data_IF_217486823059
#
_entry.id   IF_217486823059
#
_cell.length_a   1.000
_cell.length_b   1.000
_cell.length_c   1.000
_cell.angle_alpha   90.00
_cell.angle_beta   90.00
_cell.angle_gamma   90.00
#
_symmetry.space_group_name_H-M   'P 1'
#
loop_
_entity.id
_entity.type
_entity.pdbx_description
1 polymer ?
#
# COMPACT_ATOMS: atom_id res chain seq x y z
N UNK A 1 13.99 -67.61 -16.71
CA UNK A 1 14.06 -66.72 -15.26
C UNK A 1 14.97 -65.46 -15.52
N UNK A 2 15.96 -65.47 -16.29
CA UNK A 2 16.78 -64.53 -17.18
C UNK A 2 15.58 -63.64 -17.59
N UNK A 3 15.07 -63.96 -18.54
CA UNK A 3 13.79 -62.88 -19.75
C UNK A 3 13.16 -62.46 -18.39
N UNK A 4 12.15 -62.63 -17.43
CA UNK A 4 11.89 -62.07 -16.35
C UNK A 4 12.49 -60.80 -15.54
N UNK A 5 13.47 -61.23 -15.04
CA UNK A 5 14.84 -60.61 -14.17
C UNK A 5 14.92 -59.38 -15.07
N UNK A 6 14.91 -59.38 -16.23
CA UNK A 6 15.37 -58.13 -17.45
C UNK A 6 14.12 -57.16 -17.77
N UNK A 7 13.09 -57.55 -17.49
CA UNK A 7 11.66 -57.02 -17.58
C UNK A 7 11.57 -55.95 -16.47
N UNK A 8 11.94 -56.92 -15.13
CA UNK A 8 11.71 -56.18 -13.41
C UNK A 8 12.51 -55.28 -13.36
N UNK A 9 13.67 -55.61 -13.81
CA UNK A 9 14.79 -54.43 -13.59
C UNK A 9 14.43 -53.20 -14.93
N UNK A 10 14.15 -53.38 -15.73
CA UNK A 10 14.09 -52.72 -16.81
C UNK A 10 12.72 -51.72 -16.42
N UNK A 11 11.65 -51.85 -15.98
CA UNK A 11 10.06 -51.24 -15.03
C UNK A 11 10.88 -50.81 -13.83
N UNK A 12 12.04 -51.04 -13.05
CA UNK A 12 12.18 -50.02 -12.16
C UNK A 12 13.07 -48.97 -12.36
N UNK A 13 13.97 -49.65 -13.49
CA UNK A 13 14.72 -47.92 -13.75
C UNK A 13 14.06 -46.82 -14.52
N UNK A 14 13.05 -47.32 -15.17
CA UNK A 14 11.56 -46.57 -15.99
C UNK A 14 11.05 -45.92 -14.45
N UNK A 15 10.72 -46.54 -13.31
CA UNK A 15 9.99 -45.78 -12.38
C UNK A 15 11.10 -44.89 -12.01
N UNK A 16 12.31 -45.02 -11.65
CA UNK A 16 13.49 -44.50 -10.74
C UNK A 16 13.59 -43.20 -11.41
N UNK A 17 13.60 -42.85 -13.03
CA UNK A 17 13.52 -42.30 -13.57
C UNK A 17 12.78 -41.17 -13.48
N UNK A 18 11.20 -41.54 -13.75
CA UNK A 18 10.03 -40.91 -13.25
C UNK A 18 10.20 -40.00 -11.94
N UNK A 19 10.76 -39.79 -11.00
CA UNK A 19 10.76 -39.48 -10.00
C UNK A 19 12.17 -38.65 -9.93
N UNK A 20 12.58 -37.85 -10.71
CA UNK A 20 13.69 -37.26 -10.88
C UNK A 20 13.59 -35.98 -11.47
N UNK A 21 12.28 -35.48 -11.46
CA UNK A 21 12.02 -34.37 -12.55
C UNK A 21 11.66 -33.28 -12.01
N UNK A 22 11.23 -33.09 -10.73
CA UNK A 22 10.35 -32.02 -10.55
C UNK A 22 10.78 -30.68 -10.27
N UNK A 23 12.45 -30.55 -10.07
CA UNK A 23 12.96 -29.23 -9.88
C UNK A 23 13.54 -28.60 -11.16
N UNK A 24 13.27 -29.29 -12.12
CA UNK A 24 13.72 -29.03 -13.72
C UNK A 24 13.09 -28.04 -13.99
N UNK A 25 11.56 -28.36 -13.97
CA UNK A 25 10.33 -27.92 -14.45
C UNK A 25 9.65 -26.11 -13.82
N UNK A 26 10.17 -26.10 -12.35
CA UNK A 26 10.00 -24.63 -11.81
C UNK A 26 10.84 -23.86 -12.31
N UNK A 27 11.15 -23.20 -13.70
CA UNK A 27 11.29 -22.11 -14.23
C UNK A 27 10.70 -21.00 -13.18
N UNK A 28 11.32 -20.40 -12.21
CA UNK A 28 10.87 -18.92 -11.87
C UNK A 28 10.93 -18.14 -12.44
N UNK A 29 9.97 -17.26 -12.71
CA UNK A 29 10.25 -16.26 -13.84
C UNK A 29 11.62 -15.71 -12.77
N UNK A 30 12.75 -14.83 -13.91
CA UNK A 30 13.32 -14.07 -13.31
C UNK A 30 13.04 -12.65 -12.70
N UNK A 31 12.47 -12.23 -13.10
CA UNK A 31 11.50 -11.19 -12.35
C UNK A 31 10.61 -10.97 -11.57
N UNK A 32 10.19 -12.34 -11.03
CA UNK A 32 9.57 -12.21 -9.39
C UNK A 32 9.92 -13.00 -8.84
N UNK A 33 10.63 -12.13 -7.40
CA UNK A 33 10.96 -12.75 -6.29
C UNK A 33 9.87 -13.57 -5.42
N UNK A 34 9.92 -14.57 -4.92
CA UNK A 34 8.63 -15.19 -4.18
C UNK A 34 8.83 -14.49 -2.91
N UNK A 35 7.35 -14.02 -2.34
CA UNK A 35 7.65 -13.00 -1.32
C UNK A 35 8.55 -13.79 -0.42
N UNK A 36 8.40 -14.77 0.11
CA UNK A 36 9.20 -15.53 1.33
C UNK A 36 11.23 -15.12 1.07
N UNK A 37 11.34 -14.67 -0.33
CA UNK A 37 12.47 -14.69 -0.43
C UNK A 37 12.70 -13.55 -0.43
N UNK A 38 11.50 -12.41 -1.05
CA UNK A 38 11.81 -10.95 -0.43
C UNK A 38 12.18 -10.60 1.15
N UNK A 39 11.20 -11.19 1.64
CA UNK A 39 11.19 -11.02 2.94
C UNK A 39 12.11 -11.98 3.95
N UNK A 40 13.12 -12.18 3.62
CA UNK A 40 13.92 -13.11 3.77
C UNK A 40 15.23 -12.23 4.28
N UNK A 41 15.22 -11.01 4.36
CA UNK A 41 16.16 -9.50 4.75
C UNK A 41 15.84 -8.57 5.32
N UNK A 42 16.03 -7.85 5.49
CA UNK A 42 15.59 -6.36 5.96
C UNK A 42 15.92 -5.67 4.74
N UNK A 43 16.67 -5.63 4.08
CA UNK A 43 16.55 -4.78 2.70
C UNK A 43 15.37 -4.87 1.72
N UNK A 44 15.35 -6.67 1.65
CA UNK A 44 13.91 -7.01 1.18
C UNK A 44 12.67 -6.13 1.74
N UNK A 45 12.49 -6.05 2.81
CA UNK A 45 11.11 -5.05 3.80
C UNK A 45 11.92 -3.51 3.11
N UNK A 46 12.56 -3.13 2.82
CA UNK A 46 12.22 -2.00 2.17
C UNK A 46 12.42 -1.50 0.69
N UNK A 47 12.79 -2.70 0.28
CA UNK A 47 12.80 -2.71 -1.10
C UNK A 47 11.21 -2.78 -1.38
N UNK A 48 10.63 -3.54 -0.57
CA UNK A 48 9.00 -4.25 -0.58
C UNK A 48 8.24 -2.91 -0.64
N UNK A 49 8.23 -2.13 0.54
CA UNK A 49 7.83 -0.66 0.77
C UNK A 49 8.49 0.64 -0.34
N UNK A 50 9.49 0.45 -0.86
CA UNK A 50 9.93 1.33 -2.19
C UNK A 50 8.79 0.90 -2.95
N UNK A 51 8.50 -0.57 -3.29
CA UNK A 51 7.27 -0.76 -3.84
C UNK A 51 6.15 -0.06 -3.88
N UNK A 52 5.42 0.49 -2.60
CA UNK A 52 4.68 0.55 -3.00
C UNK A 52 4.40 2.23 -3.11
N UNK A 53 5.52 3.03 -2.98
CA UNK A 53 5.72 4.67 -3.42
C UNK A 53 6.24 3.98 -4.65
N UNK A 54 6.45 3.55 -5.38
CA UNK A 54 7.03 3.61 -7.09
C UNK A 54 5.36 3.15 -7.38
N UNK A 55 4.57 2.19 -7.31
CA UNK A 55 3.35 1.95 -7.40
C UNK A 55 2.73 3.00 -7.42
N UNK A 56 2.29 4.32 -6.29
CA UNK A 56 1.99 5.50 -6.01
C UNK A 56 2.27 6.62 -7.33
N UNK A 57 3.90 6.24 -7.66
CA UNK A 57 4.08 7.34 -8.77
C UNK A 57 3.35 7.21 -9.92
N UNK A 58 3.01 6.10 -10.36
CA UNK A 58 2.48 5.93 -11.68
C UNK A 58 1.37 7.49 -11.96
N UNK A 59 1.41 7.46 -13.40
CA UNK A 59 0.57 8.76 -13.90
C UNK A 59 -1.15 8.36 -13.55
N UNK A 60 -1.40 7.27 -13.28
CA UNK A 60 -2.68 6.68 -13.37
C UNK A 60 -3.01 6.93 -11.83
N UNK A 61 -2.08 7.52 -10.78
CA UNK A 61 -2.15 7.21 -9.41
C UNK A 61 -1.90 8.55 -9.09
N UNK A 62 -1.03 9.09 -8.00
CA UNK A 62 -0.50 10.58 -7.60
C UNK A 62 0.24 10.55 -8.61
N UNK A 63 0.87 10.43 -9.59
CA UNK A 63 1.82 11.04 -11.01
C UNK A 63 1.22 11.91 -11.45
N UNK A 64 -0.31 11.80 -11.51
CA UNK A 64 -1.05 12.87 -12.50
C UNK A 64 -2.73 12.93 -11.63
N UNK A 65 -3.32 11.37 -11.38
CA UNK A 65 -4.92 11.52 -11.86
C UNK A 65 -5.52 11.59 -10.14
N UNK A 66 -4.59 11.74 -9.38
CA UNK A 66 -4.61 11.94 -7.77
C UNK A 66 -4.75 13.19 -7.57
N UNK A 67 -3.37 14.16 -8.34
CA UNK A 67 -3.19 15.24 -7.96
C UNK A 67 -3.87 16.36 -8.87
N UNK A 68 -2.71 16.51 -10.06
CA UNK A 68 -3.46 17.63 -10.76
C UNK A 68 -4.31 16.96 -12.32
N UNK A 69 -4.61 15.67 -12.25
CA UNK A 69 -5.54 14.84 -13.13
C UNK A 69 -7.22 14.98 -13.19
N UNK A 70 -8.15 13.62 -12.79
CA UNK A 70 -9.50 13.73 -13.04
C UNK A 70 -9.88 14.28 -11.19
N UNK A 71 -9.03 13.92 -10.72
CA UNK A 71 -9.65 14.52 -9.00
C UNK A 71 -9.45 16.26 -9.03
N UNK A 72 -8.68 17.43 -9.61
CA UNK A 72 -8.76 18.81 -9.81
C UNK A 72 -9.76 18.62 -10.91
N UNK A 73 -9.71 17.98 -12.02
CA UNK A 73 -10.71 18.38 -12.72
C UNK A 73 -12.52 18.06 -12.16
N UNK A 74 -12.64 17.40 -11.57
CA UNK A 74 -13.88 16.71 -10.87
C UNK A 74 -14.18 17.83 -9.61
N UNK A 75 -12.86 18.43 -8.96
CA UNK A 75 -13.10 19.42 -7.95
C UNK A 75 -13.33 20.95 -8.66
N UNK A 76 -13.67 21.11 -9.69
CA UNK A 76 -13.37 22.13 -10.82
C UNK A 76 -12.72 23.07 -10.86
N UNK A 77 -11.62 22.55 -10.64
CA UNK A 77 -10.13 23.68 -10.75
C UNK A 77 -9.33 23.76 -11.76
N UNK A 78 -10.03 23.57 -13.02
CA UNK A 78 -9.50 23.76 -14.38
C UNK A 78 -11.05 24.35 -15.02
N UNK A 79 -10.52 25.37 -15.65
CA UNK A 79 -11.15 25.96 -16.76
C UNK A 79 -11.70 25.50 -17.51
N UNK A 80 -12.51 26.32 -18.66
CA UNK A 80 -12.61 25.59 -19.69
C UNK A 80 -12.16 24.14 -20.54
N UNK A 81 -12.42 23.22 -21.32
CA UNK A 81 -11.56 22.33 -21.49
C UNK A 81 -12.33 22.02 -22.79
N UNK A 82 -11.25 22.03 -23.82
CA UNK A 82 -12.02 21.21 -25.23
C UNK A 82 -12.63 20.15 -24.74
N UNK A 83 -13.80 19.69 -25.91
CA UNK A 83 -15.04 18.41 -26.04
C UNK A 83 -13.79 17.18 -26.50
N UNK A 84 -12.79 17.26 -26.90
CA UNK A 84 -12.61 15.87 -27.21
C UNK A 84 -11.17 15.55 -26.03
N UNK A 85 -10.91 16.94 -25.29
CA UNK A 85 -10.25 16.22 -24.18
C UNK A 85 -10.37 14.87 -23.45
N UNK A 86 -9.64 14.14 -22.77
CA UNK A 86 -9.74 13.30 -22.11
C UNK A 86 -10.76 13.50 -20.28
N UNK A 87 -10.83 14.59 -20.27
CA UNK A 87 -11.40 14.43 -19.25
C UNK A 87 -12.86 15.17 -19.44
N UNK A 88 -13.36 15.91 -20.80
CA UNK A 88 -14.10 16.64 -21.06
C UNK A 88 -15.69 16.31 -20.82
N UNK A 89 -15.47 14.70 -20.20
CA UNK A 89 -16.95 14.26 -19.50
C UNK A 89 -16.94 14.25 -18.04
N UNK A 90 -15.56 14.02 -17.59
CA UNK A 90 -15.83 14.06 -16.32
C UNK A 90 -15.44 15.44 -15.61
N UNK A 91 -15.60 16.50 -16.38
CA UNK A 91 -15.81 18.07 -15.96
C UNK A 91 -17.09 18.08 -15.53
N UNK A 92 -17.92 17.05 -16.49
CA UNK A 92 -19.40 16.88 -16.65
C UNK A 92 -20.32 16.53 -15.74
N UNK A 93 -19.47 15.38 -14.60
CA UNK A 93 -19.38 14.76 -14.07
C UNK A 93 -20.30 13.59 -14.67
N UNK A 94 -19.92 13.37 -15.64
CA UNK A 94 -20.47 12.03 -16.45
C UNK A 94 -19.19 10.89 -16.55
N UNK A 95 -19.57 10.24 -15.00
CA UNK A 95 -18.52 9.04 -14.71
C UNK A 95 -18.59 8.00 -15.55
N UNK A 96 -19.56 7.06 -16.22
CA UNK A 96 -20.02 6.23 -17.19
C UNK A 96 -19.35 6.50 -18.59
N UNK A 97 -19.06 7.86 -18.68
CA UNK A 97 -18.87 7.71 -20.06
C UNK A 97 -17.14 6.78 -20.09
N UNK A 98 -16.92 6.21 -21.78
CA UNK A 98 -16.54 5.88 -22.20
C UNK A 98 -14.83 5.99 -22.05
N UNK A 99 -14.14 7.36 -21.73
CA UNK A 99 -13.15 8.28 -21.67
C UNK A 99 -13.08 9.13 -20.05
N UNK A 100 -13.84 8.26 -19.51
CA UNK A 100 -14.11 8.75 -17.78
C UNK A 100 -13.87 7.53 -17.21
N UNK A 101 -14.75 6.90 -17.30
CA UNK A 101 -14.92 4.97 -16.95
C UNK A 101 -13.66 4.77 -16.46
N UNK A 102 -12.81 4.44 -17.48
CA UNK A 102 -12.04 3.66 -17.06
C UNK A 102 -10.70 4.51 -16.13
N UNK A 103 -11.07 5.76 -16.57
CA UNK A 103 -9.67 6.06 -15.58
C UNK A 103 -10.34 5.88 -14.08
N UNK A 104 -11.40 5.83 -13.69
CA UNK A 104 -12.26 6.07 -12.30
C UNK A 104 -11.59 4.37 -12.22
N UNK A 105 -11.87 3.20 -12.56
CA UNK A 105 -11.68 2.30 -12.73
C UNK A 105 -9.97 1.90 -12.14
N UNK A 106 -9.42 2.42 -12.75
CA UNK A 106 -7.86 2.34 -12.28
C UNK A 106 -7.14 2.94 -11.47
N UNK A 107 -7.91 4.37 -10.90
CA UNK A 107 -7.57 4.67 -9.51
C UNK A 107 -8.42 3.47 -8.51
N UNK A 108 -9.37 3.25 -8.28
CA UNK A 108 -9.88 1.79 -7.69
C UNK A 108 -8.98 0.87 -7.74
N UNK A 109 -8.95 0.44 -8.54
CA UNK A 109 -7.73 -0.94 -8.71
C UNK A 109 -6.28 -0.77 -8.29
N UNK A 110 -5.96 0.65 -8.30
CA UNK A 110 -4.76 0.86 -8.02
C UNK A 110 -4.32 1.00 -6.95
N UNK A 111 -5.15 1.93 -6.50
CA UNK A 111 -5.54 2.12 -4.76
C UNK A 111 -5.13 0.76 -3.98
N UNK A 112 -6.26 -0.08 -4.22
CA UNK A 112 -6.37 -1.24 -3.52
C UNK A 112 -5.16 -2.29 -3.52
N UNK A 113 -4.75 -2.26 -5.09
CA UNK A 113 -3.39 -2.81 -5.56
C UNK A 113 -1.61 -2.47 -4.16
N UNK A 114 -2.04 -1.08 -4.20
CA UNK A 114 -1.13 -0.20 -3.43
C UNK A 114 -1.26 -0.89 -1.78
N UNK A 115 -2.24 -1.09 -1.46
CA UNK A 115 -3.29 -1.53 -0.16
C UNK A 115 -2.40 -3.04 0.01
N UNK A 116 -2.70 -3.30 -1.34
CA UNK A 116 -2.36 -5.24 -0.83
C UNK A 116 -0.71 -5.33 -1.07
N UNK A 117 0.13 -4.57 -1.42
CA UNK A 117 1.41 -4.25 -1.01
C UNK A 117 1.96 -3.81 0.16
N UNK A 118 1.23 -2.61 0.51
CA UNK A 118 1.47 -2.39 2.15
C UNK A 118 1.44 -3.84 3.11
N UNK A 119 0.12 -4.15 2.75
CA UNK A 119 -0.52 -5.31 3.62
C UNK A 119 0.63 -6.35 3.15
N UNK A 120 1.26 -6.58 2.06
CA UNK A 120 2.12 -7.65 2.55
C UNK A 120 3.17 -7.40 3.64
N UNK A 121 4.23 -6.17 3.51
CA UNK A 121 4.87 -6.00 4.28
C UNK A 121 4.38 -6.09 5.64
N UNK A 122 3.05 -5.38 6.04
CA UNK A 122 2.13 -5.72 7.30
C UNK A 122 2.30 -7.38 8.02
N UNK A 123 2.28 -8.30 7.02
CA UNK A 123 1.85 -9.99 6.65
C UNK A 123 3.07 -10.19 7.36
N UNK A 124 4.25 -10.11 6.65
CA UNK A 124 5.49 -10.81 6.90
C UNK A 124 5.98 -10.10 8.49
N UNK A 125 6.30 -8.89 8.54
CA UNK A 125 7.38 -8.08 9.09
C UNK A 125 6.98 -8.63 10.63
N UNK A 126 6.09 -8.92 11.33
CA UNK A 126 5.84 -9.18 12.54
C UNK A 126 6.14 -10.81 13.12
N UNK A 127 6.07 -11.74 11.90
CA UNK A 127 6.36 -13.31 12.07
C UNK A 127 8.09 -13.09 11.49
N UNK A 128 8.67 -12.19 10.70
CA UNK A 128 9.93 -12.58 10.76
C UNK A 128 10.91 -12.87 11.57
N UNK A 129 11.92 -14.00 11.11
CA UNK A 129 13.15 -13.46 12.09
C UNK A 129 14.25 -13.02 11.28
N UNK A 130 14.33 -12.21 10.40
CA UNK A 130 15.34 -11.11 10.45
C UNK A 130 15.51 -10.07 11.33
N UNK A 131 16.47 -10.30 11.30
CA UNK A 131 17.63 -8.98 12.60
C UNK A 131 17.57 -8.06 11.87
N UNK A 132 16.65 -6.54 12.55
CA UNK A 132 16.56 -5.88 11.66
C UNK A 132 17.54 -5.07 12.29
N UNK A 133 18.15 -3.79 11.22
CA UNK A 133 19.13 -2.82 12.52
C UNK A 133 18.39 -1.81 13.23
N UNK A 134 18.60 -1.39 14.23
CA UNK A 134 18.07 -0.36 15.47
C UNK A 134 16.88 -0.71 15.38
N UNK A 135 16.02 0.75 14.96
CA UNK A 135 14.68 0.92 14.83
C UNK A 135 14.10 0.29 13.67
N UNK A 136 14.34 -0.03 12.84
CA UNK A 136 14.18 -0.55 11.40
C UNK A 136 12.75 -0.91 10.89
N UNK A 137 12.68 -1.96 11.98
CA UNK A 137 11.51 -3.15 12.30
C UNK A 137 10.38 -2.18 12.50
N UNK A 138 10.37 -1.27 13.23
CA UNK A 138 9.29 -0.36 13.64
C UNK A 138 8.81 0.34 12.78
N UNK A 139 9.78 1.32 12.20
CA UNK A 139 10.03 2.32 11.20
C UNK A 139 9.00 1.87 10.09
N UNK A 140 9.75 0.47 9.66
CA UNK A 140 8.89 0.06 8.46
C UNK A 140 7.71 -0.34 8.72
N UNK A 141 7.21 -0.78 9.91
CA UNK A 141 5.60 -0.93 9.97
C UNK A 141 5.07 0.15 10.10
N UNK A 142 5.43 1.20 10.91
CA UNK A 142 4.54 2.45 11.04
C UNK A 142 4.45 3.29 9.58
N UNK A 143 5.35 2.92 8.98
CA UNK A 143 5.48 3.74 7.24
C UNK A 143 4.30 2.71 6.75
N UNK A 144 4.06 1.25 6.68
CA UNK A 144 3.34 0.47 5.90
C UNK A 144 2.19 0.43 6.00
N UNK A 145 1.96 0.91 7.69
CA UNK A 145 0.27 1.01 8.57
C UNK A 145 0.16 2.39 7.76
N UNK A 146 1.13 3.65 7.76
CA UNK A 146 0.44 4.87 7.27
C UNK A 146 -0.37 4.86 6.12
N UNK A 147 0.83 4.32 5.22
CA UNK A 147 0.31 4.18 4.06
C UNK A 147 -0.81 3.57 3.27
N UNK A 148 -1.53 2.37 4.23
CA UNK A 148 -2.33 1.50 4.23
C UNK A 148 -3.58 2.81 4.77
N UNK A 149 -3.23 3.46 5.57
CA UNK A 149 -4.46 4.69 6.17
C UNK A 149 -4.45 5.48 5.03
N UNK A 150 -3.47 6.30 4.28
CA UNK A 150 -3.34 7.51 3.58
C UNK A 150 -4.23 6.85 2.46
N UNK A 151 -4.14 5.48 1.32
CA UNK A 151 -4.53 5.18 0.22
C UNK A 151 -6.26 5.01 0.77
N UNK A 152 -7.12 3.98 2.20
CA UNK A 152 -7.90 3.93 2.22
C UNK A 152 -8.84 5.38 2.87
N UNK A 153 -8.23 5.95 2.96
CA UNK A 153 -8.66 7.64 3.68
C UNK A 153 -8.72 8.15 1.97
N UNK A 154 -7.99 8.24 1.13
CA UNK A 154 -8.45 8.77 -0.49
C UNK A 154 -9.25 7.83 -0.90
N UNK A 155 -9.87 6.69 -1.11
CA UNK A 155 -10.44 6.01 -1.32
C UNK A 155 -12.23 6.06 -0.54
N UNK A 156 -11.94 6.31 0.40
CA UNK A 156 -13.02 6.99 1.27
C UNK A 156 -13.90 8.36 0.80
N UNK A 157 -12.66 9.25 0.19
CA UNK A 157 -12.82 10.82 -0.25
C UNK A 157 -13.44 10.72 -1.33
N UNK A 158 -12.90 9.82 -2.27
CA UNK A 158 -13.33 9.98 -4.09
C UNK A 158 -14.82 8.72 -3.87
N UNK A 159 -15.08 8.06 -2.71
CA UNK A 159 -15.87 7.04 -3.67
C UNK A 159 -17.09 7.36 -2.18
N UNK A 160 -16.84 7.98 -1.41
CA UNK A 160 -17.92 7.69 -0.17
C UNK A 160 -18.61 9.53 -0.30
N UNK A 161 -20.14 9.50 -0.26
CA UNK A 161 -20.36 10.65 -0.17
C UNK A 161 -20.78 11.45 1.75
N UNK A 162 -20.26 10.34 2.50
CA UNK A 162 -21.13 10.63 3.69
C UNK A 162 -19.91 10.50 4.54
N UNK A 163 -19.16 11.18 5.20
CA UNK A 163 -17.62 10.38 6.22
C UNK A 163 -18.98 9.83 7.39
N UNK A 164 -20.00 10.40 8.10
CA UNK A 164 -20.55 9.97 9.05
C UNK A 164 -22.06 9.08 8.58
N UNK A 165 -21.96 8.46 7.75
CA UNK A 165 -22.74 7.34 7.21
C UNK A 165 -22.08 6.11 7.59
N UNK A 166 -23.12 5.22 8.75
CA UNK A 166 -23.39 4.10 8.91
C UNK A 166 -23.79 2.72 8.36
N UNK A 167 -24.15 3.40 7.58
CA UNK A 167 -24.47 2.22 6.48
C UNK A 167 -23.00 1.41 5.56
N UNK A 168 -23.02 0.61 5.17
CA UNK A 168 -22.28 -0.08 4.68
C UNK A 168 -22.58 -0.44 2.96
N UNK A 169 -23.82 -0.01 2.68
CA UNK A 169 -23.59 0.48 1.26
C UNK A 169 -23.21 1.41 0.90
N UNK A 170 -23.24 2.37 1.38
CA UNK A 170 -22.29 3.77 1.38
C UNK A 170 -20.85 3.97 1.15
N UNK A 171 -20.40 2.83 1.66
CA UNK A 171 -18.84 2.34 2.37
C UNK A 171 -18.27 1.90 1.30
N UNK A 172 -16.68 1.52 1.51
CA UNK A 172 -15.86 0.79 0.66
C UNK A 172 -15.22 -0.29 1.78
N UNK A 173 -14.38 -1.62 1.16
CA UNK A 173 -13.84 -2.12 1.55
C UNK A 173 -12.62 -1.57 2.49
N UNK A 174 -12.49 -2.00 3.09
CA UNK A 174 -10.98 -1.98 4.41
C UNK A 174 -10.13 -3.09 4.85
N UNK A 175 -9.28 -3.26 3.20
CA UNK A 175 -7.96 -4.19 3.44
C UNK A 175 -7.64 -4.40 3.98
N UNK A 176 -7.45 -4.96 5.13
CA UNK A 176 -6.23 -4.68 6.21
C UNK A 176 -5.44 -6.22 6.73
N UNK A 177 -5.51 -7.07 6.21
CA UNK A 177 -4.76 -8.35 5.94
C UNK A 177 -4.68 -8.91 4.58
N UNK A 178 -3.71 -9.38 3.59
CA UNK A 178 -2.99 -9.94 2.90
C UNK A 178 -4.17 -11.60 2.27
N UNK A 179 -5.01 -11.21 2.11
CA UNK A 179 -5.99 -12.45 1.65
C UNK A 179 -6.47 -12.41 -0.08
N UNK A 180 -6.96 -13.49 -0.57
CA UNK A 180 -7.56 -13.65 -1.81
C UNK A 180 -9.20 -13.87 -1.72
N UNK A 181 -9.64 -13.58 -0.43
CA UNK A 181 -11.17 -13.64 0.31
C UNK A 181 -11.55 -12.05 -0.21
N UNK A 182 -12.88 -12.18 -1.27
CA UNK A 182 -13.77 -10.79 -0.86
C UNK A 182 -13.86 -10.26 0.53
N UNK A 183 -13.00 -8.91 0.52
CA UNK A 183 -13.63 -8.11 1.78
C UNK A 183 -14.79 -7.54 1.48
N UNK A 184 -15.83 -7.26 2.45
CA UNK A 184 -16.80 -6.70 2.44
C UNK A 184 -16.80 -5.45 2.46
N UNK A 185 -17.26 -4.46 2.21
CA UNK A 185 -17.99 -2.90 1.84
C UNK A 185 -18.00 -2.63 3.78
N UNK A 186 -17.28 -2.21 4.26
CA UNK A 186 -17.93 -1.66 5.60
C UNK A 186 -17.86 0.15 5.51
N UNK A 187 -18.76 0.56 6.52
CA UNK A 187 -19.93 1.84 6.12
C UNK A 187 -18.16 3.16 6.39
N UNK A 188 -18.80 4.17 5.90
CA UNK A 188 -17.64 5.47 5.81
C UNK A 188 -17.22 5.74 7.35
N UNK A 189 -17.88 5.50 8.06
CA UNK A 189 -18.02 5.87 9.97
C UNK A 189 -16.82 4.59 9.92
N UNK A 190 -17.27 3.71 10.06
CA UNK A 190 -15.95 2.69 10.08
C UNK A 190 -14.82 2.60 9.48
N UNK A 191 -14.96 3.13 8.15
CA UNK A 191 -13.25 3.69 7.74
C UNK A 191 -12.75 4.32 8.15
N UNK A 192 -13.13 5.50 8.16
CA UNK A 192 -12.38 6.58 9.51
C UNK A 192 -12.16 5.88 11.03
N UNK A 193 -12.30 5.18 11.48
CA UNK A 193 -12.19 5.13 12.96
C UNK A 193 -11.02 3.72 12.22
N UNK A 194 -10.99 2.91 11.24
CA UNK A 194 -10.23 1.94 10.89
C UNK A 194 -9.06 2.93 10.23
N UNK A 195 -8.72 3.62 9.84
CA UNK A 195 -7.74 4.67 9.38
C UNK A 195 -6.95 5.65 10.45
N UNK A 196 -8.17 5.63 11.47
CA UNK A 196 -7.85 6.52 13.00
C UNK A 196 -6.57 5.36 13.24
N UNK A 197 -6.60 4.37 13.50
CA UNK A 197 -6.38 3.33 14.44
C UNK A 197 -5.42 3.01 13.65
N UNK A 198 -4.87 2.56 12.59
CA UNK A 198 -3.75 2.24 11.64
C UNK A 198 -2.77 3.41 11.82
N UNK A 199 -3.24 4.85 11.99
CA UNK A 199 -2.30 5.95 11.98
C UNK A 199 -1.73 6.12 13.08
N UNK A 200 -2.60 6.00 14.77
CA UNK A 200 -2.30 5.95 15.85
C UNK A 200 -0.78 4.64 15.76
N UNK A 201 -1.31 3.67 15.62
CA UNK A 201 -0.31 2.71 15.76
C UNK A 201 0.95 3.05 14.62
N UNK A 202 1.15 3.75 13.46
CA UNK A 202 1.59 4.28 12.75
C UNK A 202 2.69 5.37 13.67
N UNK A 203 1.98 6.08 13.75
CA UNK A 203 2.95 6.82 15.22
C UNK A 203 3.44 6.71 16.25
N UNK A 204 2.74 5.42 16.94
CA UNK A 204 3.51 4.57 18.27
C UNK A 204 4.81 4.12 17.41
N UNK A 205 4.92 3.39 16.23
CA UNK A 205 5.61 2.69 15.74
C UNK A 205 7.02 3.69 15.01
N UNK A 206 6.62 4.51 14.76
CA UNK A 206 7.33 5.93 14.42
C UNK A 206 8.33 6.70 15.56
N UNK A 207 8.10 6.58 17.15
CA UNK A 207 8.42 7.05 17.96
C UNK A 207 9.63 7.09 18.05
N UNK A 208 10.34 6.40 17.48
CA UNK A 208 11.97 6.47 17.46
C UNK A 208 12.41 6.97 15.88
N UNK A 209 11.77 7.37 15.21
CA UNK A 209 12.05 7.88 13.84
C UNK A 209 13.03 9.07 13.85
N UNK A 210 14.32 8.79 13.39
CA UNK A 210 15.15 9.94 13.23
C UNK A 210 14.78 11.56 13.21
N UNK A 211 13.84 11.68 12.32
CA UNK A 211 13.34 13.07 11.90
C UNK A 211 12.62 13.51 13.35
N UNK A 212 11.70 12.91 14.48
CA UNK A 212 11.48 13.33 15.39
C UNK A 212 12.47 13.61 16.69
N UNK A 213 13.01 12.36 16.32
CA UNK A 213 14.24 12.47 18.11
C UNK A 213 15.30 13.34 17.77
N UNK A 214 15.70 13.70 16.52
CA UNK A 214 17.05 14.43 16.46
C UNK A 214 17.94 13.67 16.17
N UNK A 215 18.29 12.05 15.92
CA UNK A 215 19.36 11.46 16.32
C UNK A 215 19.30 11.70 14.92
N UNK A 216 21.17 11.90 14.96
CA UNK A 216 21.89 12.09 13.94
C UNK A 216 21.99 10.62 12.70
N UNK A 217 21.89 10.53 11.58
CA UNK A 217 22.04 8.88 10.90
C UNK A 217 23.59 9.39 10.02
N UNK A 218 24.33 8.20 10.43
CA UNK A 218 25.67 8.08 9.82
C UNK A 218 25.39 7.52 7.99
N UNK A 219 25.79 9.00 6.94
CA UNK A 219 25.35 8.19 5.66
C UNK A 219 26.53 7.10 5.35
N UNK A 220 27.08 7.03 6.66
CA UNK A 220 28.29 5.86 5.73
C UNK A 220 27.62 4.17 6.35
N UNK A 221 26.85 4.44 7.17
CA UNK A 221 25.94 3.05 8.22
C UNK A 221 25.10 2.88 7.52
N UNK A 222 24.02 4.11 6.92
CA UNK A 222 22.72 4.01 6.55
C UNK A 222 22.90 3.25 5.12
N UNK A 223 21.75 2.68 4.37
CA UNK A 223 21.51 2.92 2.92
C UNK A 223 21.03 3.66 2.19
N UNK A 224 20.88 4.52 3.19
CA UNK A 224 19.99 5.52 2.57
C UNK A 224 17.97 5.95 3.00
N UNK A 225 17.94 4.97 3.64
CA UNK A 225 16.32 4.85 4.31
C UNK A 225 16.33 5.95 5.68
N UNK A 226 17.63 5.67 6.43
CA UNK A 226 17.10 6.87 7.27
C UNK A 226 17.03 8.01 6.86
N UNK A 227 18.64 8.02 6.64
CA UNK A 227 19.02 9.19 5.99
C UNK A 227 18.14 10.30 5.12
N UNK A 228 16.89 9.93 4.41
CA UNK A 228 16.05 10.48 3.32
C UNK A 228 14.81 10.56 4.11
N UNK A 229 14.67 10.03 5.44
CA UNK A 229 12.93 10.02 6.21
C UNK A 229 12.12 11.21 5.79
N UNK A 230 12.69 12.52 5.28
CA UNK A 230 11.92 13.33 4.84
C UNK A 230 11.20 13.21 3.56
N UNK A 231 11.37 12.37 2.87
CA UNK A 231 10.80 11.76 1.61
C UNK A 231 10.14 10.51 1.99
N UNK A 232 9.63 10.37 2.95
CA UNK A 232 8.72 9.14 3.39
C UNK A 232 7.87 9.39 4.21
N UNK A 233 6.49 8.63 4.61
CA UNK A 233 5.94 9.22 5.96
C UNK A 233 6.53 8.73 7.44
N UNK A 234 6.78 9.74 7.31
CA UNK A 234 7.63 10.28 8.73
C UNK A 234 6.66 10.11 9.59
N UNK A 235 7.63 10.72 11.16
CA UNK A 235 6.35 10.73 12.55
C UNK A 235 4.98 12.29 11.83
N UNK A 236 5.97 12.72 11.25
CA UNK A 236 5.45 14.39 11.09
C UNK A 236 4.62 14.27 10.05
N UNK A 237 4.66 13.46 9.22
CA UNK A 237 3.42 13.02 7.83
C UNK A 237 2.39 12.66 8.67
N UNK A 238 2.71 11.62 9.23
CA UNK A 238 1.49 10.59 9.97
C UNK A 238 0.67 11.73 10.88
N UNK A 239 1.23 12.77 11.65
CA UNK A 239 0.54 13.94 12.57
C UNK A 239 -0.13 14.42 11.74
N UNK A 240 -0.16 15.01 10.22
CA UNK A 240 -0.17 16.05 9.25
C UNK A 240 -1.52 14.90 8.30
N UNK A 241 -1.53 13.82 8.64
CA UNK A 241 -2.26 12.88 7.45
C UNK A 241 -3.73 13.05 9.00
N UNK A 242 -3.26 12.67 9.88
CA UNK A 242 -4.24 12.33 11.09
C UNK A 242 -4.78 13.65 11.79
N UNK A 243 -4.18 14.99 11.28
CA UNK A 243 -4.81 16.21 11.35
C UNK A 243 -5.93 16.38 10.34
N UNK A 244 -6.04 15.98 8.67
CA UNK A 244 -6.77 15.58 8.21
C UNK A 244 -7.81 14.81 7.77
N UNK A 245 -7.63 13.51 8.39
CA UNK A 245 -8.64 12.70 8.74
C UNK A 245 -9.62 13.49 10.10
N UNK A 246 -9.17 13.96 11.09
CA UNK A 246 -9.76 14.42 11.88
C UNK A 246 -10.80 15.46 10.97
N UNK A 247 -9.89 16.55 11.00
CA UNK A 247 -10.95 18.07 9.99
C UNK A 247 -12.26 16.90 8.96
N UNK A 248 -11.94 15.76 8.30
CA UNK A 248 -12.96 15.15 7.54
C UNK A 248 -13.88 14.59 8.24
N UNK A 249 -13.21 13.72 9.77
CA UNK A 249 -14.18 13.62 10.34
C UNK A 249 -15.44 14.81 11.03
N UNK A 250 -15.11 15.77 11.33
CA UNK A 250 -15.46 17.13 11.91
C UNK A 250 -15.12 17.16 13.57
N UNK A 251 -14.02 16.47 13.66
CA UNK A 251 -12.92 16.38 14.98
C UNK A 251 -12.05 17.28 15.10
N UNK A 252 -12.67 18.74 15.04
CA UNK A 252 -11.78 19.90 14.78
C UNK A 252 -10.76 20.17 16.35
N UNK A 253 -11.09 19.36 17.23
CA UNK A 253 -10.51 19.51 18.47
C UNK A 253 -9.16 18.27 18.13
N UNK A 254 -9.17 17.02 17.68
CA UNK A 254 -8.50 16.45 17.28
C UNK A 254 -7.39 16.79 16.22
N UNK A 255 -7.87 17.74 14.96
CA UNK A 255 -7.42 17.81 14.32
C UNK A 255 -6.27 19.19 14.42
N UNK A 256 -6.63 19.91 15.41
CA UNK A 256 -6.03 21.15 15.69
C UNK A 256 -4.21 20.45 16.42
N UNK A 257 -4.69 19.48 17.83
CA UNK A 257 -4.03 18.41 18.07
C UNK A 257 -2.50 18.41 17.32
N UNK A 258 -3.05 17.52 16.35
CA UNK A 258 -2.39 16.50 15.50
C UNK A 258 -1.20 17.47 14.75
N UNK A 259 -2.06 19.10 13.86
CA UNK A 259 -1.76 19.79 12.98
C UNK A 259 -0.27 20.47 14.12
N UNK A 260 -0.76 20.63 15.45
CA UNK A 260 0.44 21.24 16.50
C UNK A 260 1.48 20.76 16.06
N UNK A 261 1.43 19.52 16.16
CA UNK A 261 2.20 18.75 16.45
C UNK A 261 3.46 19.00 15.38
N UNK A 262 2.53 19.05 14.35
CA UNK A 262 3.74 19.46 13.23
C UNK A 262 4.17 20.95 13.21
N UNK A 263 3.29 21.59 13.27
CA UNK A 263 3.88 23.53 12.95
C UNK A 263 4.97 23.68 14.09
N UNK A 264 4.61 23.02 15.74
CA UNK A 264 5.63 22.91 16.42
C UNK A 264 7.22 22.20 16.61
N UNK A 265 7.65 21.50 15.23
CA UNK A 265 8.54 20.80 15.07
C UNK A 265 10.16 20.86 14.51
#
# INVERSE_FOLDING_TARGET
>A
MKKEFIKYSLLVLVCFSMMACNDWLSVKPKTEMEAEDLFSTEAGFKDALAGVYTAMTKSSLYGREMTYGIVDVVAQQWGSIGTNHRYANALKYEYEATNTKPIIDTLWSGLYNAIANANSVLAYIDKSSVIFTGDNKQIIKGEALALRAFLHFDLLRLFCENAKSTSDEDGIPYVDELTKQVTVSVSPAKVVERVIQDLTDAATCLANDPVLTGREVSTSEDDGYLVNRNYHLNYYAVMGLMARVYMYAENTTEARRCAMVVIDA
#
